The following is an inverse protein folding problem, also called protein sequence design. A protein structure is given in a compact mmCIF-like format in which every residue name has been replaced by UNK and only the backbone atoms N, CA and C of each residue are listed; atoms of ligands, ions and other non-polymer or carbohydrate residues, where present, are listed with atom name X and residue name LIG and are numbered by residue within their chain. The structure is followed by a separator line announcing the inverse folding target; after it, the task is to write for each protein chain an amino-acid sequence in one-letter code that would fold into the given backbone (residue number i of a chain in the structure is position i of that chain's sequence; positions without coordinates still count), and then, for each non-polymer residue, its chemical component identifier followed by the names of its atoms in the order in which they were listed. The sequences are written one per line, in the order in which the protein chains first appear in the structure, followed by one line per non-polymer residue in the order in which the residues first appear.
data_IF_598552412622
#
_entry.id   IF_598552412622
#
_cell.length_a   1.000
_cell.length_b   1.000
_cell.length_c   1.000
_cell.angle_alpha   90.00
_cell.angle_beta   90.00
_cell.angle_gamma   90.00
#
_symmetry.space_group_name_H-M   'P 1'
#
loop_
_entity.id
_entity.type
_entity.pdbx_description
1 polymer ?
#
# COMPACT_ATOMS: atom_id res chain seq x y z
N UNK A 1 -24.57 -10.49 13.44
CA UNK A 1 -23.24 -10.33 12.95
C UNK A 1 -23.39 -11.03 11.32
N UNK A 2 -24.07 -10.16 10.03
CA UNK A 2 -23.74 -10.82 9.12
C UNK A 2 -22.29 -10.91 8.20
N UNK A 3 -22.30 -12.72 8.07
CA UNK A 3 -21.41 -12.89 7.10
C UNK A 3 -20.82 -12.20 5.80
N UNK A 4 -19.67 -11.41 6.25
CA UNK A 4 -19.46 -10.51 4.72
C UNK A 4 -18.06 -11.58 4.26
N UNK A 5 -18.10 -11.84 2.80
CA UNK A 5 -16.99 -12.22 2.01
C UNK A 5 -16.75 -11.51 1.19
N UNK A 6 -15.59 -11.04 0.88
CA UNK A 6 -15.35 -10.02 -0.03
C UNK A 6 -13.61 -10.26 -1.07
N UNK A 7 -13.70 -9.92 -2.15
CA UNK A 7 -11.91 -10.06 -2.44
C UNK A 7 -11.84 -8.70 -3.68
N UNK A 8 -10.98 -8.12 -3.53
CA UNK A 8 -10.20 -7.07 -4.73
C UNK A 8 -9.47 -7.53 -5.71
N UNK A 9 -9.52 -6.36 -6.74
CA UNK A 9 -8.77 -6.41 -7.57
C UNK A 9 -7.77 -5.31 -8.23
N UNK A 10 -6.83 -5.39 -8.48
CA UNK A 10 -5.91 -3.92 -9.06
C UNK A 10 -4.93 -4.34 -9.93
N UNK A 11 -4.76 -4.03 -11.25
CA UNK A 11 -4.12 -4.17 -11.87
C UNK A 11 -3.50 -2.66 -13.10
N UNK A 12 -2.49 -1.98 -13.09
CA UNK A 12 -2.36 -0.95 -13.84
C UNK A 12 -3.51 -0.13 -14.87
N UNK A 13 -4.11 0.27 -14.09
CA UNK A 13 -5.32 1.62 -14.05
C UNK A 13 -6.64 0.63 -14.26
N UNK A 14 -6.99 -0.19 -13.85
CA UNK A 14 -7.55 -1.32 -13.85
C UNK A 14 -7.89 -1.77 -12.09
N UNK A 15 -8.81 -1.44 -11.59
CA UNK A 15 -9.56 -1.75 -10.27
C UNK A 15 -11.10 -2.71 -10.48
N UNK A 16 -11.68 -3.65 -9.42
CA UNK A 16 -12.33 -4.61 -8.80
C UNK A 16 -12.39 -5.10 -7.62
N UNK A 17 -13.42 -5.60 -7.38
CA UNK A 17 -14.27 -5.61 -6.19
C UNK A 17 -15.49 -6.42 -6.13
N UNK A 18 -15.50 -7.92 -5.30
CA UNK A 18 -16.47 -8.78 -4.99
C UNK A 18 -16.74 -8.04 -4.13
N UNK A 19 -18.31 -8.56 -3.35
CA UNK A 19 -18.81 -8.19 -2.33
C UNK A 19 -20.20 -9.46 -2.03
N UNK A 20 -19.95 -10.14 -1.57
CA UNK A 20 -21.12 -11.10 -1.31
C UNK A 20 -21.33 -11.45 0.28
N UNK A 21 -22.92 -11.38 0.65
CA UNK A 21 -23.17 -11.01 1.72
C UNK A 21 -24.13 -12.40 2.09
N UNK A 22 -24.10 -13.38 2.22
CA UNK A 22 -25.01 -15.16 2.44
C UNK A 22 -25.89 -14.68 2.88
N UNK A 23 -26.03 -13.87 3.96
CA UNK A 23 -27.46 -13.99 5.11
C UNK A 23 -28.56 -13.09 4.19
N UNK A 24 -28.36 -12.41 3.28
CA UNK A 24 -29.21 -11.21 2.52
C UNK A 24 -29.05 -11.97 0.90
N UNK A 25 -28.29 -12.84 0.51
CA UNK A 25 -28.22 -13.35 -0.66
C UNK A 25 -27.97 -12.59 -1.99
N UNK A 26 -27.11 -11.34 -1.46
CA UNK A 26 -26.92 -10.49 -2.02
C UNK A 26 -25.23 -10.00 -2.67
N UNK A 27 -25.20 -10.27 -4.08
CA UNK A 27 -23.72 -10.14 -4.44
C UNK A 27 -23.26 -8.69 -5.27
N UNK A 28 -22.36 -7.77 -4.96
CA UNK A 28 -21.86 -6.67 -4.75
C UNK A 28 -20.80 -6.89 -6.18
N UNK A 29 -20.58 -6.38 -7.47
CA UNK A 29 -19.12 -6.34 -8.30
C UNK A 29 -19.05 -5.15 -9.22
N UNK A 30 -17.67 -4.73 -8.77
CA UNK A 30 -17.56 -3.38 -9.13
C UNK A 30 -16.42 -3.43 -10.16
N UNK A 31 -16.23 -3.05 -11.54
CA UNK A 31 -15.55 -2.77 -12.36
C UNK A 31 -15.42 -1.79 -12.95
N UNK A 32 -13.66 -1.50 -12.77
CA UNK A 32 -13.33 -0.25 -13.72
C UNK A 32 -12.00 0.03 -14.01
N UNK A 33 -11.72 0.72 -15.33
CA UNK A 33 -10.90 0.72 -15.85
C UNK A 33 -10.35 2.69 -15.27
N UNK A 34 -10.49 3.53 -13.94
CA UNK A 34 -10.04 4.05 -13.48
C UNK A 34 -8.93 3.98 -12.33
N UNK A 35 -7.82 4.12 -12.08
CA UNK A 35 -7.05 4.37 -11.03
C UNK A 35 -7.64 4.90 -10.20
N UNK A 36 -8.45 5.72 -9.99
CA UNK A 36 -9.16 6.42 -8.88
C UNK A 36 -10.07 6.04 -7.69
N UNK A 37 -10.41 5.03 -8.91
CA UNK A 37 -11.70 4.32 -8.62
C UNK A 37 -11.45 3.02 -7.17
N UNK A 38 -12.91 3.48 -6.29
CA UNK A 38 -12.59 3.36 -4.71
C UNK A 38 -13.87 1.76 -4.92
N UNK A 39 -13.34 0.85 -5.61
CA UNK A 39 -14.76 -0.53 -5.76
C UNK A 39 -15.20 -1.20 -4.51
N UNK A 40 -14.45 -1.14 -3.46
CA UNK A 40 -14.84 -1.96 -2.30
C UNK A 40 -15.91 -0.75 -1.47
N UNK A 41 -15.50 0.23 -1.71
CA UNK A 41 -16.95 1.46 -1.04
C UNK A 41 -17.53 1.68 -1.82
N UNK A 42 -17.35 1.81 -3.23
CA UNK A 42 -19.07 1.75 -3.97
C UNK A 42 -20.03 0.23 -3.75
N UNK A 43 -18.93 -0.78 -3.69
CA UNK A 43 -19.42 -2.19 -3.22
C UNK A 43 -20.57 -2.20 -2.06
N UNK A 44 -19.90 -1.39 -1.15
CA UNK A 44 -20.41 -1.36 0.31
C UNK A 44 -21.32 -0.14 -0.18
N UNK A 45 -21.41 0.81 -0.26
CA UNK A 45 -22.32 1.71 -0.77
C UNK A 45 -23.59 1.33 -1.59
N UNK A 46 -23.40 0.83 -2.24
CA UNK A 46 -24.42 -0.12 -2.88
C UNK A 46 -25.67 -1.46 -2.35
N UNK A 47 -24.50 -1.84 -1.74
CA UNK A 47 -24.81 -3.08 -0.57
C UNK A 47 -26.24 -2.11 0.47
N UNK A 48 -25.42 -1.21 1.11
CA UNK A 48 -26.21 -0.27 2.00
C UNK A 48 -27.46 0.30 1.40
N UNK A 49 -27.50 0.87 0.66
CA UNK A 49 -28.58 0.95 -0.31
C UNK A 49 -29.57 0.33 -0.87
N UNK A 50 -29.54 -1.07 -1.21
CA UNK A 50 -30.62 -2.05 -1.34
C UNK A 50 -30.67 -2.94 -0.13
N UNK A 51 -30.39 -2.90 0.67
CA UNK A 51 -30.47 -3.58 1.90
C UNK A 51 -31.46 -2.65 2.63
N UNK A 52 -31.28 -1.29 2.61
CA UNK A 52 -32.35 -0.81 3.35
C UNK A 52 -33.34 -0.10 2.37
N UNK A 53 -33.50 -0.73 1.89
CA UNK A 53 -34.65 -0.58 0.44
C UNK A 53 -34.47 0.80 0.20
N UNK A 54 -33.55 1.37 -0.09
CA UNK A 54 -33.53 2.96 -0.85
C UNK A 54 -34.08 3.85 0.28
N UNK A 55 -34.39 3.65 1.69
CA UNK A 55 -34.19 4.62 2.11
C UNK A 55 -32.92 5.10 2.27
N UNK A 56 -32.34 6.60 2.51
CA UNK A 56 -31.24 6.96 2.98
C UNK A 56 -30.75 6.74 4.51
N UNK A 57 -30.03 6.11 4.97
CA UNK A 57 -29.58 5.67 5.94
C UNK A 57 -30.25 6.92 7.19
N UNK A 58 -31.53 6.01 7.91
CA UNK A 58 -31.86 7.02 9.57
C UNK A 58 -30.40 7.05 10.16
N UNK A 59 -30.29 7.56 11.05
CA UNK A 59 -29.51 7.86 12.07
C UNK A 59 -30.25 6.51 13.20
N UNK A 60 -29.73 5.46 12.63
CA UNK A 60 -30.44 4.60 13.90
C UNK A 60 -29.36 4.24 14.95
N UNK A 61 -29.73 5.01 16.13
CA UNK A 61 -29.07 4.64 17.55
C UNK A 61 -28.76 3.04 17.81
N UNK A 62 -27.65 2.29 17.40
CA UNK A 62 -27.31 1.18 17.73
C UNK A 62 -26.83 1.56 19.46
N UNK A 63 -27.99 1.30 20.44
CA UNK A 63 -27.55 1.18 21.57
C UNK A 63 -26.81 0.05 22.16
N UNK A 64 -25.57 -0.04 21.53
CA UNK A 64 -24.57 -0.87 22.97
C UNK A 64 -23.93 0.26 23.70
N UNK A 65 -23.55 -0.21 24.77
CA UNK A 65 -23.33 0.64 25.65
C UNK A 65 -22.17 1.23 24.95
N UNK A 66 -21.84 2.62 24.55
CA UNK A 66 -21.04 3.36 24.39
C UNK A 66 -20.24 3.69 25.72
N UNK A 67 -19.52 3.21 26.39
CA UNK A 67 -18.46 3.45 26.97
C UNK A 67 -18.09 4.34 26.48
N UNK A 68 -17.88 5.52 26.27
CA UNK A 68 -17.27 6.56 26.24
C UNK A 68 -15.16 6.20 25.89
N UNK A 69 -15.60 5.97 24.21
CA UNK A 69 -13.92 6.43 23.58
C UNK A 69 -13.93 6.85 22.35
N UNK A 70 -13.67 7.99 22.39
CA UNK A 70 -14.82 9.27 21.43
C UNK A 70 -14.81 8.56 20.66
N UNK A 71 -15.67 9.30 19.49
CA UNK A 71 -16.08 9.97 18.52
C UNK A 71 -14.67 10.31 17.61
N UNK A 72 -14.06 9.89 16.99
CA UNK A 72 -13.08 10.66 15.87
C UNK A 72 -14.02 11.68 15.11
N UNK A 73 -14.51 12.97 16.32
CA UNK A 73 -15.36 14.24 15.80
C UNK A 73 -14.52 14.22 14.08
N UNK A 74 -15.17 13.71 13.34
CA UNK A 74 -14.47 14.20 11.98
C UNK A 74 -13.17 14.62 11.47
N UNK A 75 -12.25 13.68 12.06
CA UNK A 75 -10.94 13.87 12.62
C UNK A 75 -10.18 15.17 11.46
N UNK A 76 -9.82 15.92 11.48
CA UNK A 76 -9.63 16.44 10.43
C UNK A 76 -8.15 16.06 9.61
N UNK A 77 -8.89 16.54 8.12
CA UNK A 77 -7.58 15.82 7.24
C UNK A 77 -6.12 15.63 7.30
N UNK A 78 -5.55 16.99 8.14
CA UNK A 78 -4.66 17.73 8.60
C UNK A 78 -4.16 16.74 9.73
N UNK A 79 -4.85 16.09 10.92
CA UNK A 79 -4.47 14.55 11.66
C UNK A 79 -4.14 13.54 11.34
N UNK A 80 -5.30 13.26 9.98
CA UNK A 80 -4.80 11.92 9.31
C UNK A 80 -3.44 11.92 8.36
N UNK A 81 -3.62 13.17 7.90
CA UNK A 81 -2.67 13.46 7.17
C UNK A 81 -0.93 12.90 7.48
N UNK A 82 -0.68 13.26 8.56
CA UNK A 82 0.64 12.74 9.70
C UNK A 82 0.45 10.92 9.58
N UNK A 83 -0.01 10.73 9.30
CA UNK A 83 0.17 8.79 9.25
C UNK A 83 0.33 8.79 7.79
N UNK A 84 -0.23 9.22 6.77
CA UNK A 84 -0.28 9.27 5.21
C UNK A 84 1.26 8.95 4.67
N UNK A 85 1.67 8.00 3.86
CA UNK A 85 2.83 7.72 3.27
C UNK A 85 3.15 5.78 3.22
N UNK A 86 4.28 5.63 2.74
CA UNK A 86 4.81 4.25 2.24
C UNK A 86 5.91 3.84 3.82
N UNK A 87 5.44 2.76 4.10
CA UNK A 87 6.22 1.79 5.10
C UNK A 87 6.71 0.66 4.80
N UNK A 88 7.98 0.46 4.64
CA UNK A 88 8.53 -0.53 4.10
C UNK A 88 9.08 -1.37 5.49
N UNK A 89 8.76 -2.87 5.20
CA UNK A 89 8.48 -3.81 6.44
C UNK A 89 9.84 -4.24 6.36
N UNK A 90 10.60 -4.74 7.48
CA UNK A 90 12.05 -5.89 7.85
C UNK A 90 11.74 -6.74 6.42
N UNK A 91 10.62 -7.80 6.17
CA UNK A 91 10.91 -8.58 4.90
C UNK A 91 10.77 -7.89 3.52
N UNK A 92 11.05 -6.56 3.23
CA UNK A 92 10.96 -5.75 2.31
C UNK A 92 9.02 -5.51 1.27
N UNK A 93 8.33 -6.11 2.40
CA UNK A 93 7.31 -5.63 1.88
C UNK A 93 6.89 -4.17 1.91
N UNK A 94 6.16 -3.80 1.07
CA UNK A 94 5.72 -2.23 1.31
C UNK A 94 4.21 -2.27 1.57
N UNK A 95 3.86 -1.25 2.44
CA UNK A 95 2.41 -1.02 2.98
C UNK A 95 2.48 0.43 3.18
N UNK A 96 0.99 0.77 2.14
CA UNK A 96 0.98 2.40 2.03
C UNK A 96 -0.29 3.02 2.64
N UNK A 97 0.03 4.07 3.57
CA UNK A 97 -1.18 4.40 4.49
C UNK A 97 -1.56 5.51 3.45
N UNK A 98 -2.87 5.41 2.98
CA UNK A 98 -3.63 6.51 2.36
C UNK A 98 -4.94 7.25 3.81
N UNK A 99 -5.12 8.43 3.68
CA UNK A 99 -6.60 9.04 3.83
C UNK A 99 -7.63 9.58 3.11
N UNK A 100 -8.50 8.99 3.22
CA UNK A 100 -9.79 9.53 2.27
C UNK A 100 -10.87 9.79 2.93
N UNK A 101 -11.49 11.09 2.57
CA UNK A 101 -13.20 11.14 3.57
C UNK A 101 -12.83 11.34 5.11
N UNK A 102 -11.78 11.81 5.57
CA UNK A 102 -11.63 12.09 6.92
C UNK A 102 -11.08 10.40 7.62
N UNK A 103 -11.06 9.24 6.90
CA UNK A 103 -10.32 7.92 7.51
C UNK A 103 -8.99 7.61 6.61
N UNK A 104 -8.48 6.42 7.55
CA UNK A 104 -7.29 6.02 7.02
C UNK A 104 -7.74 4.69 6.75
N UNK A 105 -6.84 4.47 5.62
CA UNK A 105 -6.71 3.10 4.63
C UNK A 105 -5.45 2.51 4.40
N UNK A 106 -5.12 1.53 4.93
CA UNK A 106 -3.66 0.80 4.80
C UNK A 106 -3.65 -0.38 3.20
N UNK A 107 -3.12 -0.16 2.17
CA UNK A 107 -2.63 -0.94 1.52
C UNK A 107 -1.51 -2.06 1.59
N UNK A 108 -2.25 -2.86 1.60
CA UNK A 108 -0.99 -4.31 1.55
C UNK A 108 -1.72 -5.73 0.46
N UNK A 109 -0.77 -6.14 -0.01
CA UNK A 109 -1.14 -7.10 -1.32
C UNK A 109 -1.86 -6.46 -2.33
N UNK A 110 -2.28 -5.13 -2.18
CA UNK A 110 -3.32 -4.50 -3.00
C UNK A 110 -4.91 -5.05 -3.11
N UNK A 111 -4.90 -5.42 -1.65
CA UNK A 111 -6.15 -5.26 -0.80
C UNK A 111 -6.16 -3.68 -0.17
N UNK A 112 -7.21 -2.75 -0.33
CA UNK A 112 -7.62 -2.00 0.91
C UNK A 112 -7.95 -1.82 1.71
N UNK A 113 -7.60 -1.69 2.86
CA UNK A 113 -8.19 -2.18 4.45
C UNK A 113 -8.44 -1.22 5.23
N UNK A 114 -9.65 -0.66 5.72
CA UNK A 114 -9.87 0.19 6.86
C UNK A 114 -8.76 0.28 8.30
N UNK A 115 -8.22 1.44 8.41
CA UNK A 115 -7.67 1.83 10.24
C UNK A 115 -8.45 2.43 10.62
N UNK A 116 -9.04 1.89 11.70
CA UNK A 116 -10.80 2.36 12.88
C UNK A 116 -9.09 3.11 13.70
N UNK A 117 -9.71 4.14 14.58
CA UNK A 117 -8.76 4.98 15.73
C UNK A 117 -9.17 4.41 16.21
N UNK A 118 -8.20 4.10 17.68
CA UNK A 118 -7.90 3.42 18.75
C UNK A 118 -8.19 4.48 19.68
N UNK A 119 -6.55 5.28 19.40
CA UNK A 119 -5.99 6.42 20.18
C UNK A 119 -5.17 7.04 18.87
N UNK A 120 -5.02 7.97 20.00
CA UNK A 120 -3.66 8.91 19.01
C UNK A 120 -3.07 8.48 17.76
N UNK A 121 -2.60 6.98 18.79
CA UNK A 121 -1.51 6.41 17.62
C UNK A 121 -2.00 5.09 17.61
N UNK A 122 -2.74 4.52 18.32
CA UNK A 122 -3.24 3.08 18.08
C UNK A 122 -4.25 3.41 16.88
N UNK A 123 -4.68 2.28 16.34
CA UNK A 123 -5.63 1.87 15.08
C UNK A 123 -6.11 0.28 15.08
N UNK A 124 -7.50 -0.33 14.68
CA UNK A 124 -7.41 -1.83 14.10
C UNK A 124 -7.44 -1.46 12.75
N UNK A 125 -7.26 -2.79 12.45
CA UNK A 125 -7.61 -2.95 11.26
C UNK A 125 -8.51 -3.85 10.73
N UNK A 126 -10.04 -3.14 10.27
CA UNK A 126 -10.90 -3.38 10.62
C UNK A 126 -11.66 -4.89 9.87
N UNK A 127 -10.93 -5.41 8.93
CA UNK A 127 -11.27 -6.71 8.69
C UNK A 127 -10.49 -7.73 9.14
N UNK A 128 -9.48 -7.74 9.95
CA UNK A 128 -8.54 -8.58 10.40
C UNK A 128 -8.55 -8.67 12.26
N UNK A 129 -9.16 -7.52 12.55
CA UNK A 129 -9.29 -7.11 14.14
C UNK A 129 -7.61 -7.15 14.74
N UNK A 130 -6.47 -6.47 13.67
CA UNK A 130 -5.39 -6.54 13.83
C UNK A 130 -5.21 -4.98 14.51
N UNK A 131 -4.47 -5.08 15.69
CA UNK A 131 -3.63 -3.35 16.13
C UNK A 131 -2.82 -3.33 15.59
N UNK A 132 -2.96 -2.03 15.02
CA UNK A 132 -1.50 -1.05 14.52
C UNK A 132 -1.78 -0.13 15.18
N UNK A 133 0.22 -0.14 15.61
CA UNK A 133 0.51 1.42 16.55
C UNK A 133 1.46 2.17 15.39
N UNK A 134 1.39 3.40 15.61
CA UNK A 134 2.57 4.15 14.54
C UNK A 134 3.51 5.10 15.65
N UNK A 135 4.60 4.85 15.60
CA UNK A 135 5.83 6.02 16.25
C UNK A 135 5.98 6.60 16.30
N UNK A 136 6.34 8.03 17.13
CA UNK A 136 6.33 9.04 16.73
C UNK A 136 8.44 9.22 16.92
N UNK A 137 8.84 9.37 16.00
CA UNK A 137 10.10 9.89 16.73
C UNK A 137 10.63 11.02 16.90
N UNK A 138 11.90 11.01 17.49
CA UNK A 138 12.31 12.58 19.01
C UNK A 138 11.94 13.55 18.18
N UNK A 139 11.70 13.64 16.75
CA UNK A 139 11.45 14.72 15.95
C UNK A 139 9.98 15.17 15.91
N UNK A 140 8.94 14.22 16.22
CA UNK A 140 7.56 14.19 16.37
C UNK A 140 6.89 14.07 15.05
N UNK A 141 7.65 13.67 14.53
CA UNK A 141 7.20 12.98 13.13
C UNK A 141 6.60 11.22 12.68
N UNK A 142 6.05 10.34 12.23
CA UNK A 142 5.71 9.24 12.55
C UNK A 142 6.95 8.74 12.20
N UNK A 143 7.25 7.68 12.09
CA UNK A 143 8.58 7.15 11.74
C UNK A 143 8.45 5.42 11.44
N UNK A 144 7.65 5.37 12.49
CA UNK A 144 7.57 3.56 12.30
C UNK A 144 6.27 3.01 12.85
N UNK A 145 5.38 2.23 11.90
CA UNK A 145 3.88 1.45 11.79
C UNK A 145 4.23 -0.25 12.77
N UNK A 146 3.98 -0.52 13.47
CA UNK A 146 3.60 -2.24 14.21
C UNK A 146 2.58 -2.33 13.56
N UNK A 147 2.40 -3.85 13.32
CA UNK A 147 0.89 -4.53 13.43
C UNK A 147 1.44 -5.68 14.19
N UNK A 148 0.43 -5.90 15.49
CA UNK A 148 0.71 -6.89 16.15
C UNK A 148 0.00 -8.28 15.86
N UNK A 149 0.46 -8.85 15.73
CA UNK A 149 -0.29 -10.13 14.66
C UNK A 149 -0.26 -11.16 16.27
N UNK A 150 -1.24 -12.27 15.80
CA UNK A 150 -1.01 -13.12 17.24
C UNK A 150 0.46 -14.13 17.55
N UNK A 151 1.16 -14.21 16.82
CA UNK A 151 1.98 -14.72 16.64
C UNK A 151 3.63 -14.15 16.35
N UNK A 152 3.26 -12.95 16.16
CA UNK A 152 4.71 -11.65 15.85
C UNK A 152 4.43 -10.06 15.53
N UNK A 153 5.33 -9.59 15.78
CA UNK A 153 5.14 -7.80 15.64
C UNK A 153 5.56 -7.31 14.52
N UNK A 154 5.33 -7.41 13.70
CA UNK A 154 5.81 -7.13 12.33
C UNK A 154 6.00 -5.45 12.24
N UNK A 155 6.96 -5.14 12.02
CA UNK A 155 7.65 -3.49 12.13
C UNK A 155 7.76 -3.28 10.84
N UNK A 156 7.57 -1.76 10.37
CA UNK A 156 7.50 -1.06 8.77
C UNK A 156 8.24 0.09 9.51
N UNK A 157 9.03 0.75 8.57
CA UNK A 157 9.74 1.78 8.87
C UNK A 157 9.29 2.92 7.59
N UNK A 158 8.86 4.06 7.92
CA UNK A 158 8.54 4.73 7.15
C UNK A 158 9.67 5.07 6.42
N UNK A 159 9.16 5.12 5.20
CA UNK A 159 9.92 5.74 3.64
C UNK A 159 9.25 7.29 3.53
N UNK A 160 10.12 8.66 3.92
CA UNK A 160 10.28 9.34 3.13
C UNK A 160 10.78 9.34 1.79
N UNK A 161 10.06 10.13 0.60
CA UNK A 161 11.23 10.11 -0.08
C UNK A 161 11.97 10.63 0.17
N UNK A 162 13.42 9.69 0.32
CA UNK A 162 14.37 11.22 0.65
C UNK A 162 14.73 11.81 -0.39
N UNK A 163 14.63 12.99 -0.02
CA UNK A 163 15.29 14.23 -1.11
C UNK A 163 16.95 13.92 -0.93
N UNK A 164 17.50 12.61 -1.57
CA UNK A 164 18.94 12.24 -1.59
C UNK A 164 19.93 13.09 -2.80
N UNK A 165 19.62 14.24 -2.79
CA UNK A 165 20.80 14.96 -3.23
C UNK A 165 22.06 14.18 -3.48
N UNK A 166 22.58 13.33 -4.67
CA UNK A 166 23.98 12.87 -4.60
C UNK A 166 23.79 11.25 -4.35
N UNK A 167 23.26 11.03 -4.87
CA UNK A 167 22.74 9.47 -5.34
C UNK A 167 23.32 9.97 -7.21
N UNK A 168 24.66 8.80 -7.06
CA UNK A 168 25.22 8.63 -8.57
C UNK A 168 24.41 7.30 -9.62
N UNK A 169 24.09 7.73 -10.33
CA UNK A 169 22.33 7.04 -10.66
C UNK A 169 23.31 6.51 -11.85
N UNK A 170 24.38 6.30 -12.66
CA UNK A 170 24.86 6.48 -13.66
C UNK A 170 25.62 4.69 -13.34
N UNK A 171 26.09 4.30 -12.04
CA UNK A 171 26.33 2.81 -11.87
C UNK A 171 25.74 2.31 -11.86
N UNK A 172 23.76 2.36 -11.59
CA UNK A 172 22.94 1.53 -12.18
C UNK A 172 22.59 1.59 -13.52
N UNK A 173 22.62 2.18 -14.33
CA UNK A 173 22.30 2.31 -15.53
C UNK A 173 23.12 0.83 -16.39
N UNK A 174 22.21 0.17 -17.53
CA UNK A 174 22.36 -0.89 -18.05
C UNK A 174 21.51 -1.82 -18.30
N UNK A 175 21.87 -2.99 -19.16
CA UNK A 175 20.42 -3.89 -19.40
C UNK A 175 20.58 -5.27 -18.65
N UNK A 176 19.64 -5.65 -18.46
CA UNK A 176 19.21 -6.41 -17.02
C UNK A 176 18.20 -7.49 -17.76
N UNK A 177 18.38 -8.92 -17.18
CA UNK A 177 17.45 -9.42 -17.99
C UNK A 177 17.31 -11.04 -17.20
N UNK A 178 15.99 -11.16 -16.59
CA UNK A 178 15.55 -12.07 -15.79
C UNK A 178 15.12 -13.32 -16.64
N UNK A 179 16.21 -14.62 -16.23
CA UNK A 179 16.01 -16.02 -17.11
C UNK A 179 14.85 -16.25 -16.62
N UNK A 180 14.04 -15.92 -15.66
CA UNK A 180 12.67 -16.33 -14.64
C UNK A 180 11.29 -15.83 -15.51
N UNK A 181 11.77 -14.80 -16.02
CA UNK A 181 10.28 -13.86 -16.93
C UNK A 181 10.70 -13.61 -17.75
N UNK A 182 12.00 -14.12 -18.62
CA UNK A 182 12.55 -13.42 -20.42
C UNK A 182 12.29 -12.44 -20.16
N UNK A 183 12.19 -11.63 -18.98
CA UNK A 183 12.47 -10.19 -19.99
C UNK A 183 13.90 -9.53 -19.71
N UNK A 184 13.93 -8.45 -20.45
CA UNK A 184 14.88 -7.12 -20.58
C UNK A 184 14.51 -5.87 -20.37
N UNK A 185 15.37 -5.68 -18.86
CA UNK A 185 14.88 -4.05 -18.38
C UNK A 185 16.19 -3.21 -18.65
N UNK A 186 16.22 -2.19 -19.51
CA UNK A 186 17.13 -1.33 -19.33
C UNK A 186 16.69 -0.37 -18.67
N UNK A 187 17.72 0.04 -17.45
CA UNK A 187 17.44 1.40 -16.96
C UNK A 187 18.19 2.17 -17.33
N UNK A 188 17.90 3.50 -17.18
CA UNK A 188 18.48 4.59 -17.82
C UNK A 188 18.50 5.45 -16.99
N UNK A 189 19.22 6.61 -16.61
CA UNK A 189 18.86 7.96 -15.66
C UNK A 189 18.34 8.95 -16.54
N UNK A 190 17.09 9.51 -15.72
CA UNK A 190 16.55 10.75 -16.47
C UNK A 190 15.85 11.63 -15.10
N UNK A 191 17.05 12.89 -15.53
CA UNK A 191 17.21 13.91 -14.17
C UNK A 191 17.94 12.77 -13.15
N UNK A 192 17.03 13.14 -11.78
CA UNK A 192 17.52 12.40 -10.43
C UNK A 192 16.50 11.49 -9.98
N UNK A 193 16.15 10.33 -11.39
CA UNK A 193 15.52 9.46 -11.37
C UNK A 193 15.84 8.67 -11.82
N UNK A 194 15.93 7.17 -11.68
CA UNK A 194 16.02 5.61 -12.79
C UNK A 194 14.69 5.39 -13.30
N UNK A 195 14.52 5.41 -14.78
CA UNK A 195 13.78 4.88 -15.57
C UNK A 195 13.99 3.36 -15.32
N UNK A 196 13.34 2.29 -15.41
CA UNK A 196 13.41 1.31 -16.37
C UNK A 196 12.35 1.13 -17.16
N UNK A 197 12.87 0.94 -18.21
CA UNK A 197 12.50 0.71 -19.61
C UNK A 197 12.20 -0.70 -19.89
N UNK A 198 10.77 -1.20 -20.44
CA UNK A 198 11.02 -2.62 -20.83
C UNK A 198 10.43 -2.33 -22.50
N UNK A 199 10.59 -3.81 -23.45
CA UNK A 199 10.01 -3.93 -24.56
C UNK A 199 8.86 -3.74 -25.26
N UNK A 200 7.84 -3.35 -23.71
CA UNK A 200 6.37 -3.29 -24.40
C UNK A 200 6.04 -2.14 -22.84
N UNK A 201 5.21 -1.37 -22.85
CA UNK A 201 4.80 -0.73 -21.65
C UNK A 201 5.29 0.78 -21.27
N UNK A 202 4.86 1.26 -20.03
CA UNK A 202 4.95 2.22 -19.74
C UNK A 202 6.44 2.32 -18.84
N UNK A 203 7.23 3.05 -19.18
CA UNK A 203 8.81 3.69 -18.32
C UNK A 203 8.19 3.36 -16.80
N UNK A 204 9.27 2.76 -15.89
CA UNK A 204 8.69 2.55 -14.39
C UNK A 204 9.68 3.64 -13.79
N UNK A 205 9.23 4.54 -13.05
CA UNK A 205 9.93 5.80 -12.58
C UNK A 205 10.65 5.01 -10.93
N UNK A 206 11.33 4.78 -10.68
CA UNK A 206 12.56 4.42 -9.66
C UNK A 206 13.26 5.49 -9.07
N UNK A 207 12.76 5.88 -7.56
CA UNK A 207 13.41 7.07 -6.65
C UNK A 207 14.34 6.13 -5.26
N UNK A 208 15.81 6.44 -5.24
CA UNK A 208 16.14 5.78 -4.09
C UNK A 208 15.79 5.76 -2.67
N UNK A 209 15.72 4.60 -1.42
CA UNK A 209 15.53 4.63 -1.02
C UNK A 209 16.55 3.99 0.42
N UNK A 210 18.00 4.66 -0.30
CA UNK A 210 18.73 3.58 0.74
C UNK A 210 19.17 2.45 0.29
N UNK A 211 20.34 2.22 0.71
CA UNK A 211 21.13 0.49 0.92
C UNK A 211 20.95 0.19 -0.40
N UNK A 212 21.39 0.51 -1.82
CA UNK A 212 20.67 -0.02 -3.27
C UNK A 212 19.70 -0.41 -3.40
N UNK A 213 18.71 0.41 -2.75
CA UNK A 213 17.40 0.22 -2.81
C UNK A 213 16.90 1.26 -3.75
N UNK A 214 15.79 0.78 -4.26
CA UNK A 214 14.95 1.63 -5.02
C UNK A 214 13.50 1.58 -5.15
N UNK A 215 12.91 2.61 -4.99
CA UNK A 215 10.88 2.37 -4.74
C UNK A 215 10.46 2.53 -6.11
N UNK A 216 9.55 1.82 -6.68
CA UNK A 216 8.68 2.88 -7.80
C UNK A 216 8.17 3.97 -7.62
N UNK A 217 7.95 5.14 -8.04
CA UNK A 217 7.66 6.13 -7.58
C UNK A 217 5.83 6.02 -7.75
N UNK A 218 5.30 5.89 -8.58
CA UNK A 218 3.37 5.18 -8.63
C UNK A 218 3.51 3.95 -9.54
N UNK A 219 2.96 3.30 -8.82
CA UNK A 219 2.21 3.16 -7.23
C UNK A 219 3.00 2.97 -6.09
N UNK A 220 4.31 2.38 -6.45
CA UNK A 220 5.22 2.23 -5.79
C UNK A 220 5.17 1.27 -4.62
N UNK A 221 4.57 -0.07 -5.45
CA UNK A 221 4.88 -1.34 -5.00
C UNK A 221 5.87 -2.15 -5.15
N UNK A 222 6.52 -1.63 -6.37
CA UNK A 222 7.87 -2.26 -6.79
C UNK A 222 9.13 -1.52 -5.84
N UNK A 223 9.95 -3.00 -5.37
CA UNK A 223 10.90 -2.24 -4.62
C UNK A 223 11.83 -3.33 -5.89
N UNK A 224 12.84 -2.58 -6.20
CA UNK A 224 14.56 -2.55 -6.51
C UNK A 224 15.30 -3.02 -5.45
N UNK A 225 16.50 -4.10 -5.25
CA UNK A 225 17.41 -3.71 -4.61
C UNK A 225 18.59 -4.30 -5.49
N UNK A 226 19.81 -3.75 -5.69
CA UNK A 226 20.59 -3.72 -6.42
C UNK A 226 21.75 -4.85 -5.43
N UNK A 227 22.40 -5.69 -6.71
CA UNK A 227 23.55 -6.54 -5.32
C UNK A 227 24.70 -5.88 -6.20
N UNK A 228 25.76 -6.06 -5.37
CA UNK A 228 27.43 -5.54 -5.76
C UNK A 228 27.96 -6.80 -5.49
N UNK A 229 29.32 -6.58 -6.91
CA UNK A 229 30.47 -7.94 -6.82
C UNK A 229 30.93 -7.37 -5.43
N UNK A 230 32.40 -8.29 -5.36
CA UNK A 230 33.73 -7.64 -3.99
C UNK A 230 34.46 -6.16 -4.23
N UNK A 231 34.25 -6.24 -5.47
CA UNK A 231 34.76 -4.93 -5.89
C UNK A 231 33.45 -3.34 -6.23
N UNK A 232 32.67 -3.56 -5.56
CA UNK A 232 31.11 -2.64 -5.16
C UNK A 232 30.98 -2.31 -6.85
N UNK A 233 30.95 -3.30 -7.28
CA UNK A 233 30.18 -3.21 -9.19
C UNK A 233 28.87 -3.82 -8.63
N UNK A 234 28.15 -3.27 -9.24
CA UNK A 234 26.36 -3.38 -9.52
C UNK A 234 26.56 -4.49 -10.72
N UNK A 235 25.85 -6.05 -10.41
CA UNK A 235 26.46 -7.18 -10.79
C UNK A 235 24.61 -7.40 -11.59
N UNK A 236 23.96 -6.90 -10.93
CA UNK A 236 22.41 -7.27 -10.75
C UNK A 236 21.56 -6.59 -9.93
N UNK A 237 19.72 -7.13 -10.04
CA UNK A 237 19.04 -6.57 -8.89
C UNK A 237 18.19 -7.79 -8.93
N UNK A 238 17.65 -7.50 -7.62
CA UNK A 238 16.60 -8.25 -7.28
C UNK A 238 15.12 -7.42 -7.69
N UNK A 239 13.77 -7.75 -8.51
CA UNK A 239 12.92 -7.15 -8.00
C UNK A 239 11.66 -7.67 -7.04
N UNK A 240 11.10 -7.07 -6.30
CA UNK A 240 10.36 -7.32 -5.17
C UNK A 240 8.96 -6.27 -5.49
N UNK A 241 7.88 -7.31 -5.24
CA UNK A 241 6.04 -6.55 -5.25
C UNK A 241 5.66 -7.06 -3.88
N UNK A 242 4.47 -6.45 -3.36
CA UNK A 242 3.58 -7.40 -2.60
C UNK A 242 3.22 -8.75 -2.42
N UNK A 243 3.60 -9.24 -3.84
CA UNK A 243 3.35 -10.83 -4.78
C UNK A 243 3.92 -11.32 -5.12
N UNK A 244 5.36 -11.21 -4.93
CA UNK A 244 6.40 -11.71 -5.89
C UNK A 244 7.77 -11.28 -5.33
N UNK A 245 8.51 -12.47 -4.32
CA UNK A 245 9.78 -11.63 -4.36
C UNK A 245 10.98 -12.04 -4.89
N UNK A 246 12.08 -11.30 -4.84
CA UNK A 246 13.34 -11.58 -5.19
C UNK A 246 13.40 -12.03 -6.49
N UNK A 247 12.83 -11.09 -7.44
CA UNK A 247 12.64 -11.40 -9.01
C UNK A 247 14.17 -11.17 -9.20
N UNK A 248 14.81 -12.52 -9.58
CA UNK A 248 16.13 -12.16 -10.00
C UNK A 248 16.68 -11.46 -11.56
N UNK A 249 17.53 -10.12 -11.45
CA UNK A 249 17.72 -9.86 -13.46
C UNK A 249 19.15 -9.59 -12.92
N UNK A 250 19.86 -10.06 -14.13
CA UNK A 250 21.45 -10.20 -13.89
C UNK A 250 21.46 -9.31 -15.28
N UNK A 251 22.86 -8.52 -14.65
CA UNK A 251 23.23 -7.20 -15.63
C UNK A 251 24.39 -8.09 -16.71
N UNK A 252 23.65 -7.43 -17.87
CA UNK A 252 24.32 -8.16 -18.92
C UNK A 252 25.60 -7.25 -19.71
#
# INVERSE_FOLDING_TARGET
DATLLHHGGALSGYRSHLLLIPDHQLVVVVLGNVNTLRPAAVATEVADHLLSGGQAPGPEDNGIATTAGETLRHADLEAAAKYRGRYLMENGRMLTVEAAEGRLFMVMGGSLQELRPVDDNRFMLAGEGIPVAFERSNNGRMQRMTLELPEHVMRAERLEPATVSGWDYRQYEGRYFSPALEVHYELVRDGEQLLARRSRGVDLEFTPIGDDRFLEWDPGDLVLKFERNRRGRVTGFTLSTSRARNVEFVRE
#
